data_IF_399455948953
#
_entry.id   IF_399455948953
#
_cell.length_a   1.000
_cell.length_b   1.000
_cell.length_c   1.000
_cell.angle_alpha   90.00
_cell.angle_beta   90.00
_cell.angle_gamma   90.00
#
_symmetry.space_group_name_H-M   'P 1'
#
loop_
_entity.id
_entity.type
_entity.pdbx_description
1 polymer ?
#
# COMPACT_ATOMS: atom_id res chain seq x y z
N UNK A 1 -4.68 -2.12 4.96
CA UNK A 1 -4.16 -3.29 5.61
C UNK A 1 -4.86 -3.83 6.74
N UNK A 2 -4.10 -3.12 7.67
CA UNK A 2 -4.16 -3.68 9.16
C UNK A 2 -5.84 -3.68 9.41
N UNK A 3 -6.79 -2.37 8.82
CA UNK A 3 -8.04 -2.37 8.77
C UNK A 3 -9.17 -3.77 8.36
N UNK A 4 -8.48 -4.11 6.78
CA UNK A 4 -8.81 -4.95 6.26
C UNK A 4 -8.54 -6.21 7.57
N UNK A 5 -7.72 -6.17 7.88
CA UNK A 5 -7.22 -7.55 8.65
C UNK A 5 -8.30 -8.24 9.85
N UNK A 6 -8.50 -6.79 10.95
CA UNK A 6 -9.17 -6.87 11.47
C UNK A 6 -10.83 -6.99 11.22
N UNK A 7 -11.10 -6.34 10.00
CA UNK A 7 -12.34 -6.27 9.54
C UNK A 7 -13.13 -7.65 9.15
N UNK A 8 -12.11 -8.85 8.45
CA UNK A 8 -12.01 -9.89 7.93
C UNK A 8 -11.83 -11.00 9.34
N UNK A 9 -11.16 -10.59 10.08
CA UNK A 9 -11.01 -11.79 11.45
C UNK A 9 -12.53 -11.68 12.12
N UNK A 10 -12.96 -10.51 12.11
CA UNK A 10 -14.00 -10.21 13.22
C UNK A 10 -15.29 -10.52 12.90
N UNK A 11 -15.18 -10.92 11.08
CA UNK A 11 -16.46 -10.95 10.73
C UNK A 11 -17.47 -12.47 10.89
N UNK A 12 -16.58 -13.37 11.02
CA UNK A 12 -17.64 -14.73 11.00
C UNK A 12 -17.88 -14.77 12.72
N UNK A 13 -17.22 -13.65 13.74
CA UNK A 13 -18.10 -13.60 15.10
C UNK A 13 -18.80 -12.69 14.98
N UNK A 14 -19.50 -11.90 14.15
CA UNK A 14 -20.57 -11.29 13.96
C UNK A 14 -21.37 -11.65 12.57
N UNK A 15 -21.40 -12.57 12.45
CA UNK A 15 -22.44 -13.16 10.82
C UNK A 15 -22.91 -12.07 10.85
N UNK A 16 -24.17 -11.84 11.14
CA UNK A 16 -25.26 -11.12 11.07
C UNK A 16 -25.32 -9.69 11.23
N UNK A 17 -24.31 -8.82 11.72
CA UNK A 17 -24.15 -7.64 12.25
C UNK A 17 -22.56 -7.24 11.58
N UNK A 18 -22.90 -5.69 11.25
CA UNK A 18 -21.36 -5.09 11.38
C UNK A 18 -20.27 -5.07 12.72
N UNK A 19 -19.25 -5.78 12.31
CA UNK A 19 -18.21 -6.04 14.22
C UNK A 19 -18.08 -4.24 14.43
N UNK A 20 -18.65 -4.38 15.49
CA UNK A 20 -17.97 -2.35 16.59
C UNK A 20 -16.85 -2.16 16.02
N UNK A 21 -17.44 -0.54 15.63
CA UNK A 21 -16.52 -0.04 14.69
C UNK A 21 -15.18 0.29 15.68
N UNK A 22 -14.71 0.05 17.08
CA UNK A 22 -13.61 0.13 18.09
C UNK A 22 -13.16 -1.16 17.81
N UNK A 23 -13.65 -2.16 18.08
CA UNK A 23 -12.90 -3.39 18.12
C UNK A 23 -12.31 -3.65 16.46
N UNK A 24 -12.37 -2.91 15.82
CA UNK A 24 -11.61 -3.12 14.47
C UNK A 24 -10.33 -2.51 14.26
N UNK A 25 -10.52 -1.42 15.34
CA UNK A 25 -9.74 -0.27 15.09
C UNK A 25 -8.68 -0.82 16.64
N UNK A 26 -8.78 -1.29 16.95
CA UNK A 26 -8.41 -1.80 18.54
C UNK A 26 -7.75 -2.85 17.84
N UNK A 27 -8.17 -3.81 17.35
CA UNK A 27 -7.37 -4.97 16.82
C UNK A 27 -6.21 -4.55 15.36
N UNK A 28 -6.57 -3.68 14.36
CA UNK A 28 -5.90 -3.13 14.42
C UNK A 28 -4.71 -2.42 14.60
N UNK A 29 -4.74 -1.87 15.25
CA UNK A 29 -3.58 -0.63 16.10
C UNK A 29 -2.48 -1.99 16.92
N UNK A 30 -3.60 -3.16 17.42
CA UNK A 30 -3.10 -4.36 18.03
C UNK A 30 -1.70 -4.72 16.88
N UNK A 31 -2.33 -5.73 15.73
CA UNK A 31 -1.83 -6.09 14.56
C UNK A 31 -0.76 -4.94 14.31
N UNK A 32 -0.76 -3.57 14.08
CA UNK A 32 0.00 -3.03 13.68
C UNK A 32 1.51 -3.02 14.72
N UNK A 33 0.72 -2.27 15.69
CA UNK A 33 1.93 -2.59 16.78
C UNK A 33 2.56 -3.77 16.99
N UNK A 34 2.20 -5.10 16.87
CA UNK A 34 2.79 -6.09 17.17
C UNK A 34 4.26 -6.43 15.54
N UNK A 35 3.31 -5.90 14.72
CA UNK A 35 4.33 -6.24 13.58
C UNK A 35 5.25 -5.51 13.61
N UNK A 36 5.08 -4.01 14.02
CA UNK A 36 6.29 -3.24 13.58
C UNK A 36 7.00 -4.04 15.10
N UNK A 37 6.85 -4.20 16.54
CA UNK A 37 7.41 -5.17 17.15
C UNK A 37 8.59 -5.95 16.82
N UNK A 38 7.92 -7.19 16.00
CA UNK A 38 8.46 -8.48 15.36
C UNK A 38 9.65 -7.24 14.39
N UNK A 39 9.53 -6.74 13.53
CA UNK A 39 9.99 -5.93 12.83
C UNK A 39 11.39 -5.44 13.64
N UNK A 40 11.18 -4.70 14.92
CA UNK A 40 12.65 -4.37 15.22
C UNK A 40 13.00 -5.58 15.97
N UNK A 41 12.51 -6.56 16.09
CA UNK A 41 13.33 -7.85 17.39
C UNK A 41 14.21 -8.26 15.86
N UNK A 42 14.01 -8.92 14.96
CA UNK A 42 14.74 -9.89 13.66
C UNK A 42 13.78 -9.50 12.61
N UNK A 43 14.08 -8.87 11.74
CA UNK A 43 13.98 -8.78 10.82
C UNK A 43 13.93 -10.33 9.38
N UNK A 44 14.72 -10.70 9.82
CA UNK A 44 14.88 -12.65 8.96
C UNK A 44 13.79 -13.49 9.91
N UNK A 45 12.60 -13.18 10.60
CA UNK A 45 11.95 -13.81 11.28
C UNK A 45 10.74 -13.40 10.56
N UNK A 46 10.65 -11.78 10.41
CA UNK A 46 9.62 -11.34 9.39
C UNK A 46 9.81 -11.40 8.21
N UNK A 47 11.06 -11.79 7.51
CA UNK A 47 10.73 -11.93 6.38
C UNK A 47 10.51 -13.80 5.99
N UNK A 48 10.63 -14.63 6.56
CA UNK A 48 10.53 -15.78 6.82
C UNK A 48 8.64 -16.45 6.71
N UNK A 49 8.14 -15.83 7.76
CA UNK A 49 6.34 -15.80 8.05
C UNK A 49 5.99 -14.83 6.88
N UNK A 50 6.49 -13.58 6.27
CA UNK A 50 5.91 -13.27 5.04
C UNK A 50 6.35 -14.33 3.95
N UNK A 51 7.11 -14.94 3.63
CA UNK A 51 7.04 -15.87 2.56
C UNK A 51 6.24 -16.94 2.55
N UNK A 52 6.29 -17.32 3.94
CA UNK A 52 4.71 -18.67 4.41
C UNK A 52 3.67 -18.15 3.82
N UNK A 53 3.04 -16.67 4.57
CA UNK A 53 2.51 -16.25 4.44
C UNK A 53 1.70 -15.86 2.63
N UNK A 54 2.69 -15.58 1.87
CA UNK A 54 2.65 -15.55 0.43
C UNK A 54 1.73 -16.46 -0.67
N UNK A 55 2.66 -17.37 -0.13
CA UNK A 55 2.10 -19.26 -0.38
C UNK A 55 0.55 -19.17 0.05
N UNK A 56 0.56 -19.34 0.96
CA UNK A 56 -1.25 -19.19 1.76
C UNK A 56 -1.88 -18.19 0.56
N UNK A 57 -1.47 -16.81 0.81
CA UNK A 57 -2.12 -15.80 -0.45
C UNK A 57 -2.74 -16.85 -1.68
N UNK A 58 -1.56 -17.51 -2.53
CA UNK A 58 -1.91 -17.98 -3.62
C UNK A 58 -3.00 -18.90 -3.52
N UNK A 59 -2.27 -20.02 -2.88
CA UNK A 59 -4.05 -20.73 -2.31
C UNK A 59 -4.92 -20.43 -2.15
N UNK A 60 -5.18 -19.32 -1.09
CA UNK A 60 -6.17 -18.54 -1.38
C UNK A 60 -7.39 -18.02 -2.37
N UNK A 61 -6.63 -17.62 -3.17
CA UNK A 61 -7.11 -17.30 -4.82
C UNK A 61 -7.69 -18.58 -5.95
N UNK A 62 -6.59 -19.44 -5.47
CA UNK A 62 -6.84 -20.60 -6.79
C UNK A 62 -8.19 -21.02 -5.97
N UNK A 63 -8.27 -21.75 -5.29
CA UNK A 63 -9.37 -21.87 -4.24
C UNK A 63 -10.70 -20.84 -4.41
N UNK A 64 -10.91 -19.83 -4.15
CA UNK A 64 -11.73 -18.81 -5.41
C UNK A 64 -12.17 -19.18 -6.73
N UNK A 65 -10.75 -19.27 -7.44
CA UNK A 65 -10.74 -19.39 -8.83
C UNK A 65 -11.69 -20.58 -9.33
N UNK A 66 -11.58 -21.65 -8.22
CA UNK A 66 -11.98 -23.20 -8.47
C UNK A 66 -13.53 -23.55 -8.17
N UNK A 67 -13.66 -22.79 -6.93
CA UNK A 67 -14.88 -22.53 -6.66
C UNK A 67 -16.08 -22.57 -7.46
N UNK A 68 -15.81 -20.96 -7.97
CA UNK A 68 -16.53 -20.37 -8.67
C UNK A 68 -16.48 -20.79 -10.47
N UNK A 69 -15.48 -21.48 -10.97
CA UNK A 69 -15.58 -22.24 -12.21
C UNK A 69 -16.53 -23.52 -12.09
N UNK A 70 -16.44 -24.04 -10.31
CA UNK A 70 -17.73 -24.94 -10.32
C UNK A 70 -19.38 -24.77 -10.48
N UNK A 71 -19.24 -23.27 -9.93
CA UNK A 71 -20.60 -22.86 -9.40
C UNK A 71 -21.08 -22.31 -11.17
N UNK A 72 -20.03 -21.89 -11.85
CA UNK A 72 -20.53 -21.60 -13.20
C UNK A 72 -20.66 -23.28 -14.15
N UNK A 73 -19.64 -24.12 -14.00
CA UNK A 73 -20.21 -25.61 -14.56
C UNK A 73 -21.69 -25.66 -13.99
N UNK A 74 -21.79 -25.64 -12.87
CA UNK A 74 -23.40 -26.18 -12.21
C UNK A 74 -24.77 -25.00 -13.44
N UNK A 75 -24.51 -24.03 -14.09
CA UNK A 75 -25.55 -23.25 -14.41
C UNK A 75 -26.17 -22.05 -14.00
N UNK A 76 -24.91 -21.93 -13.11
CA UNK A 76 -25.52 -20.43 -12.01
C UNK A 76 -24.89 -19.16 -12.60
N UNK A 77 -25.62 -18.65 -13.74
CA UNK A 77 -25.03 -17.28 -14.48
C UNK A 77 -26.53 -16.84 -14.87
N UNK A 78 -27.33 -16.76 -14.00
CA UNK A 78 -28.21 -15.69 -13.70
C UNK A 78 -27.67 -14.66 -12.90
N UNK A 79 -26.67 -14.38 -12.00
CA UNK A 79 -26.25 -12.98 -11.62
C UNK A 79 -25.59 -11.76 -12.50
N UNK A 80 -25.04 -12.90 -13.14
CA UNK A 80 -23.92 -12.14 -14.57
C UNK A 80 -24.66 -11.35 -15.52
N UNK A 81 -25.91 -12.24 -15.74
CA UNK A 81 -26.82 -11.73 -17.02
C UNK A 81 -27.43 -10.34 -16.71
N UNK A 82 -27.92 -10.07 -15.35
CA UNK A 82 -27.95 -8.53 -15.12
C UNK A 82 -27.05 -7.52 -14.77
N UNK A 83 -26.07 -8.08 -14.89
CA UNK A 83 -24.48 -7.58 -14.38
C UNK A 83 -24.44 -5.93 -15.00
N UNK A 84 -24.80 -5.67 -16.07
CA UNK A 84 -24.56 -3.96 -16.34
C UNK A 84 -26.02 -3.29 -16.08
N UNK A 85 -26.86 -4.00 -15.46
CA UNK A 85 -28.05 -2.34 -15.09
C UNK A 85 -27.77 -1.61 -13.76
N UNK A 86 -27.96 -0.73 -13.72
CA UNK A 86 -27.94 0.51 -13.20
C UNK A 86 -26.32 0.99 -13.35
N UNK A 87 -25.97 0.82 -13.82
CA UNK A 87 -24.18 1.73 -14.30
C UNK A 87 -24.40 3.17 -14.55
N UNK A 88 -23.61 3.61 -13.63
CA UNK A 88 -23.71 4.71 -13.54
C UNK A 88 -22.27 5.16 -14.66
N UNK A 89 -22.38 5.88 -15.58
CA UNK A 89 -21.81 6.37 -16.91
C UNK A 89 -20.72 7.78 -16.78
N UNK A 90 -21.36 8.65 -15.23
CA UNK A 90 -20.40 9.75 -15.39
C UNK A 90 -19.20 9.75 -14.72
N UNK A 91 -18.21 10.46 -15.89
CA UNK A 91 -16.53 9.94 -15.81
C UNK A 91 -16.11 10.25 -14.16
N UNK A 92 -16.62 11.02 -13.52
CA UNK A 92 -16.42 11.03 -12.00
C UNK A 92 -16.09 9.72 -11.13
N UNK A 93 -17.77 9.19 -11.42
CA UNK A 93 -17.76 8.20 -10.80
C UNK A 93 -16.88 6.85 -11.51
N UNK A 94 -16.78 6.98 -12.43
CA UNK A 94 -15.74 5.97 -13.16
C UNK A 94 -14.42 6.21 -12.77
N UNK A 95 -14.18 6.89 -12.13
CA UNK A 95 -12.20 7.72 -11.85
C UNK A 95 -12.46 7.60 -10.50
N UNK A 96 -13.46 7.35 -9.61
CA UNK A 96 -13.64 6.90 -8.60
C UNK A 96 -13.61 5.34 -8.33
N UNK A 97 -13.71 4.14 -9.47
CA UNK A 97 -13.80 2.89 -9.14
C UNK A 97 -12.39 3.01 -9.91
N UNK A 98 -11.51 3.61 -10.72
CA UNK A 98 -10.74 3.55 -11.21
C UNK A 98 -8.92 3.85 -9.48
N UNK A 99 -9.47 4.43 -8.97
CA UNK A 99 -8.92 4.44 -7.56
C UNK A 99 -8.62 3.17 -6.94
N UNK A 100 -10.05 2.36 -6.51
CA UNK A 100 -10.66 1.23 -6.02
C UNK A 100 -9.63 -0.09 -6.40
N UNK A 101 -9.50 0.42 -7.93
CA UNK A 101 -8.50 -0.65 -8.79
C UNK A 101 -7.09 -0.52 -8.41
N UNK A 102 -6.72 0.51 -8.50
CA UNK A 102 -5.32 0.65 -8.54
C UNK A 102 -4.64 0.25 -7.33
N UNK A 103 -5.26 0.57 -5.85
CA UNK A 103 -4.83 0.43 -5.25
C UNK A 103 -5.08 -1.03 -4.80
N UNK A 104 -5.92 -1.98 -5.46
CA UNK A 104 -5.70 -3.45 -5.76
C UNK A 104 -4.43 -3.98 -5.98
N UNK A 105 -3.67 -2.90 -7.13
CA UNK A 105 -2.67 -2.92 -8.05
C UNK A 105 -1.20 -2.38 -7.15
N UNK A 106 -1.55 -1.59 -6.56
CA UNK A 106 -0.47 -1.18 -5.12
C UNK A 106 0.76 -1.57 -4.93
N UNK A 107 1.72 -0.92 -4.59
CA UNK A 107 3.33 -1.76 -4.51
C UNK A 107 4.01 -2.31 -5.58
N UNK A 108 3.62 -1.98 -6.85
CA UNK A 108 4.37 -2.10 -7.98
C UNK A 108 5.85 -1.09 -7.86
N UNK A 109 5.76 0.23 -7.44
CA UNK A 109 6.82 0.95 -7.40
C UNK A 109 7.71 0.76 -6.44
N UNK A 110 7.23 -0.53 -5.29
CA UNK A 110 8.40 -0.85 -3.89
C UNK A 110 9.26 -1.90 -4.58
N UNK A 111 9.42 -2.28 -6.16
CA UNK A 111 10.46 -2.76 -6.72
C UNK A 111 11.85 -1.82 -7.16
N UNK A 112 10.74 -0.95 -7.46
CA UNK A 112 12.18 0.24 -8.21
C UNK A 112 12.98 0.78 -6.57
N UNK A 113 12.42 0.29 -5.40
CA UNK A 113 13.80 0.40 -3.88
C UNK A 113 14.34 -0.71 -3.89
N UNK A 114 13.98 -1.90 -4.69
CA UNK A 114 15.28 -2.99 -4.52
C UNK A 114 15.92 -3.37 -5.87
N UNK A 115 15.52 -2.10 -6.72
CA UNK A 115 16.54 -2.66 -7.92
C UNK A 115 17.92 -2.63 -7.98
N UNK A 116 18.26 -1.77 -7.23
CA UNK A 116 20.09 -1.90 -6.84
C UNK A 116 20.26 -3.45 -6.40
N UNK A 117 19.51 -4.28 -5.88
CA UNK A 117 20.03 -5.84 -5.03
C UNK A 117 19.24 -6.69 -6.31
N UNK A 118 18.99 -6.10 -7.60
CA UNK A 118 18.29 -7.02 -8.85
C UNK A 118 19.44 -7.38 -9.55
N UNK A 119 20.16 -8.61 -9.71
CA UNK A 119 20.44 -8.88 -11.10
C UNK A 119 20.38 -8.57 -11.84
N UNK A 120 21.39 -7.75 -12.80
CA UNK A 120 21.37 -7.21 -14.09
C UNK A 120 19.34 -6.51 -14.23
N UNK A 121 19.83 -5.42 -13.74
CA UNK A 121 17.89 -4.52 -13.76
C UNK A 121 17.63 -3.99 -14.55
N UNK A 122 18.90 -3.60 -15.83
CA UNK A 122 18.27 -3.43 -16.86
C UNK A 122 17.30 -4.43 -18.21
N UNK A 123 17.59 -5.36 -17.91
CA UNK A 123 16.98 -6.11 -18.35
C UNK A 123 16.07 -7.17 -17.79
N UNK A 124 16.22 -7.39 -16.43
CA UNK A 124 15.43 -8.33 -15.91
C UNK A 124 14.13 -7.90 -15.20
N UNK A 125 14.32 -6.08 -14.83
CA UNK A 125 13.38 -5.16 -14.48
C UNK A 125 11.91 -4.96 -15.43
N UNK A 126 12.30 -4.65 -16.91
CA UNK A 126 11.52 -4.71 -17.34
C UNK A 126 10.22 -6.01 -18.13
N UNK A 127 11.00 -7.02 -18.10
CA UNK A 127 10.57 -8.90 -17.70
C UNK A 127 9.96 -9.05 -16.71
N UNK A 128 10.25 -8.89 -15.86
CA UNK A 128 9.38 -9.04 -14.39
C UNK A 128 8.17 -8.14 -15.12
N UNK A 129 7.91 -7.23 -15.17
CA UNK A 129 7.17 -6.21 -15.41
C UNK A 129 6.11 -6.87 -15.80
N UNK A 130 6.57 -6.86 -17.16
CA UNK A 130 5.33 -7.25 -18.56
C UNK A 130 5.11 -8.67 -17.68
N UNK A 131 5.92 -9.74 -17.51
CA UNK A 131 5.15 -11.16 -16.83
C UNK A 131 4.24 -10.78 -15.74
N UNK A 132 4.82 -9.83 -14.45
CA UNK A 132 3.96 -10.26 -13.39
C UNK A 132 2.52 -9.33 -13.53
N UNK A 133 2.52 -8.34 -14.68
CA UNK A 133 1.08 -7.58 -14.31
C UNK A 133 0.27 -7.96 -15.28
N UNK A 134 0.49 -8.74 -15.93
CA UNK A 134 -0.54 -9.28 -17.13
C UNK A 134 -1.12 -10.32 -16.20
N UNK A 135 -0.40 -11.17 -15.41
CA UNK A 135 -0.45 -12.52 -14.54
C UNK A 135 -1.34 -12.16 -13.37
N UNK A 136 -1.35 -11.06 -12.59
CA UNK A 136 -1.68 -10.35 -11.74
C UNK A 136 -3.35 -9.86 -12.31
N UNK A 137 -3.12 -9.52 -13.32
CA UNK A 137 -4.77 -8.84 -14.07
C UNK A 137 -5.61 -9.83 -14.45
N UNK A 138 -5.08 -11.27 -15.09
CA UNK A 138 -5.79 -12.36 -15.56
C UNK A 138 -6.65 -13.16 -14.13
N UNK A 139 -5.36 -13.43 -13.02
CA UNK A 139 -5.86 -13.70 -11.37
C UNK A 139 -6.97 -13.19 -10.87
N UNK A 140 -6.89 -11.44 -10.79
CA UNK A 140 -8.14 -10.75 -10.82
C UNK A 140 -9.49 -10.54 -11.31
N UNK A 141 -9.40 -11.11 -12.55
CA UNK A 141 -10.33 -11.07 -13.58
C UNK A 141 -10.96 -12.06 -13.39
N UNK A 142 -10.37 -13.49 -13.16
CA UNK A 142 -10.82 -14.91 -12.30
C UNK A 142 -11.41 -14.86 -11.45
N UNK A 143 -10.88 -14.38 -10.55
CA UNK A 143 -11.68 -13.90 -9.35
C UNK A 143 -13.03 -13.24 -8.66
N UNK A 144 -12.98 -11.77 -9.71
CA UNK A 144 -14.15 -11.21 -9.88
C UNK A 144 -15.70 -11.52 -10.67
N UNK A 145 -14.78 -12.36 -11.77
CA UNK A 145 -15.94 -13.81 -12.41
C UNK A 145 -16.56 -14.63 -11.52
N UNK A 146 -15.41 -15.14 -10.50
CA UNK A 146 -16.12 -15.99 -9.58
C UNK A 146 -16.81 -15.53 -8.27
N UNK A 147 -16.79 -14.05 -8.03
CA UNK A 147 -17.39 -13.51 -7.00
C UNK A 147 -18.72 -12.97 -7.71
N UNK A 148 -19.00 -12.43 -8.82
CA UNK A 148 -20.27 -12.45 -10.18
C UNK A 148 -21.28 -13.44 -9.75
N UNK A 149 -20.95 -14.72 -10.11
CA UNK A 149 -21.68 -16.17 -10.56
C UNK A 149 -21.91 -16.33 -9.36
N UNK A 150 -21.50 -16.50 -7.75
CA UNK A 150 -22.05 -16.91 -6.45
C UNK A 150 -22.93 -15.62 -6.05
N UNK A 151 -22.54 -14.36 -5.96
CA UNK A 151 -22.81 -13.34 -5.11
C UNK A 151 -23.74 -12.42 -5.94
N UNK A 152 -24.62 -11.93 -5.16
CA UNK A 152 -25.90 -11.06 -5.77
C UNK A 152 -24.77 -9.82 -5.72
N UNK A 153 -25.57 -8.97 -6.49
CA UNK A 153 -24.86 -7.11 -6.29
C UNK A 153 -25.54 -6.53 -5.09
N UNK A 154 -26.68 -7.05 -4.50
CA UNK A 154 -26.79 -6.09 -3.49
C UNK A 154 -26.01 -7.07 -2.30
N UNK A 155 -25.50 -8.39 -2.18
CA UNK A 155 -24.61 -8.30 -1.62
C UNK A 155 -23.44 -8.19 -1.38
N UNK A 156 -22.57 -7.93 -2.56
CA UNK A 156 -21.14 -7.63 -2.37
C UNK A 156 -21.38 -6.09 -2.08
N UNK A 157 -22.22 -5.31 -2.52
CA UNK A 157 -22.27 -3.91 -1.95
C UNK A 157 -22.39 -4.07 -0.50
N UNK A 158 -23.16 -4.89 0.09
CA UNK A 158 -24.12 -4.61 1.61
C UNK A 158 -22.41 -5.26 2.35
N UNK A 159 -21.67 -6.25 1.74
CA UNK A 159 -20.68 -7.00 2.74
C UNK A 159 -19.19 -6.19 2.17
N UNK A 160 -19.36 -6.08 3.88
CA UNK A 160 -17.88 -5.58 4.15
C UNK A 160 -16.78 -6.35 3.81
N UNK A 161 -16.54 -7.24 3.79
CA UNK A 161 -15.54 -8.69 3.45
C UNK A 161 -16.50 -9.69 2.95
N UNK A 162 -16.30 -9.37 1.25
CA UNK A 162 -16.87 -10.52 0.30
C UNK A 162 -16.36 -12.12 0.28
N UNK A 163 -14.97 -11.83 0.45
CA UNK A 163 -14.36 -13.21 0.47
C UNK A 163 -14.83 -14.24 1.17
N UNK A 164 -14.95 -13.47 2.82
CA UNK A 164 -16.00 -14.34 3.38
C UNK A 164 -17.45 -14.61 3.14
N UNK A 165 -18.28 -13.73 2.69
CA UNK A 165 -19.23 -14.30 2.37
C UNK A 165 -19.60 -14.89 0.98
N UNK A 166 -18.62 -15.04 0.05
CA UNK A 166 -18.33 -16.04 -0.78
C UNK A 166 -17.94 -17.84 -0.25
N UNK A 167 -17.57 -17.66 0.79
CA UNK A 167 -17.05 -18.95 1.60
C UNK A 167 -18.04 -19.13 2.58
N UNK A 168 -19.42 -18.19 2.87
CA UNK A 168 -20.14 -18.71 3.57
C UNK A 168 -21.42 -19.82 2.61
N UNK A 169 -21.47 -19.14 1.55
CA UNK A 169 -22.45 -19.65 0.56
C UNK A 169 -22.06 -20.74 0.46
N UNK A 170 -20.66 -21.11 -0.56
CA UNK A 170 -20.19 -22.02 -1.21
C UNK A 170 -19.41 -22.96 -0.77
N UNK A 171 -18.76 -23.03 0.69
CA UNK A 171 -18.31 -23.46 1.16
C UNK A 171 -18.23 -24.34 2.48
N UNK A 172 -19.88 -23.74 3.18
CA UNK A 172 -20.01 -24.91 4.17
C UNK A 172 -19.32 -24.61 5.61
N UNK A 173 -18.97 -25.65 5.65
CA UNK A 173 -18.41 -26.29 6.68
C UNK A 173 -17.20 -25.59 6.47
N UNK A 174 -16.11 -25.16 5.63
CA UNK A 174 -15.21 -24.71 5.45
C UNK A 174 -15.05 -23.27 5.50
N UNK A 175 -15.83 -22.86 5.87
CA UNK A 175 -16.20 -21.09 5.80
C UNK A 175 -15.28 -20.72 6.48
N UNK A 176 -15.19 -20.87 7.87
CA UNK A 176 -13.97 -20.64 8.85
C UNK A 176 -12.63 -20.47 7.99
N UNK A 177 -12.09 -21.29 7.11
CA UNK A 177 -10.97 -21.40 6.64
C UNK A 177 -10.80 -20.00 5.52
N UNK A 178 -12.10 -19.02 5.10
CA UNK A 178 -11.54 -18.00 3.84
C UNK A 178 -11.49 -16.61 5.01
N UNK A 179 -11.81 -16.81 6.21
CA UNK A 179 -11.21 -15.63 7.11
C UNK A 179 -10.15 -16.03 7.21
N UNK A 180 -9.28 -17.06 7.43
CA UNK A 180 -8.01 -16.95 8.30
C UNK A 180 -6.98 -16.73 6.62
N UNK A 181 -6.97 -17.46 6.00
CA UNK A 181 -6.16 -17.29 4.46
C UNK A 181 -6.13 -15.64 4.21
N UNK A 182 -7.42 -14.85 4.58
CA UNK A 182 -7.55 -13.40 3.79
C UNK A 182 -6.31 -12.34 4.84
N UNK A 183 -6.85 -13.19 6.44
CA UNK A 183 -5.91 -12.73 7.41
C UNK A 183 -4.64 -12.72 7.60
N UNK A 184 -4.09 -14.27 6.99
CA UNK A 184 -2.49 -14.40 6.48
C UNK A 184 -2.13 -13.58 5.74
N UNK A 185 -2.67 -13.25 4.49
CA UNK A 185 -2.66 -12.40 3.05
C UNK A 185 -2.04 -10.57 3.75
N UNK A 186 -3.53 -10.50 4.55
CA UNK A 186 -3.35 -9.12 4.43
C UNK A 186 -2.13 -8.43 5.61
N UNK A 187 -1.80 -9.45 6.84
CA UNK A 187 -0.55 -9.56 7.90
C UNK A 187 0.52 -9.49 6.60
N UNK A 188 0.73 -10.64 5.84
CA UNK A 188 2.15 -11.03 5.01
C UNK A 188 2.58 -9.89 4.08
N UNK A 189 0.88 -8.77 3.64
CA UNK A 189 1.21 -7.11 3.04
C UNK A 189 0.98 -6.52 4.12
N UNK A 190 0.83 -6.17 5.22
CA UNK A 190 1.38 -5.25 6.30
C UNK A 190 2.80 -5.05 6.11
N UNK A 191 3.20 -6.33 6.72
CA UNK A 191 4.91 -6.65 7.34
C UNK A 191 5.43 -6.19 5.77
N UNK A 192 5.21 -6.75 4.79
CA UNK A 192 5.62 -6.06 3.46
C UNK A 192 6.25 -4.31 3.20
N UNK A 193 5.12 -3.38 3.92
CA UNK A 193 4.42 -2.61 3.59
C UNK A 193 5.70 -2.04 4.71
N UNK A 194 5.23 -2.26 5.89
CA UNK A 194 6.20 -1.57 7.08
C UNK A 194 7.77 -1.54 7.02
N UNK A 195 8.09 -2.50 6.48
CA UNK A 195 9.68 -3.37 5.51
C UNK A 195 10.05 -2.00 4.58
N UNK A 196 9.23 -2.30 3.31
CA UNK A 196 9.69 -1.13 2.69
C UNK A 196 9.80 0.44 2.92
N UNK A 197 8.76 1.12 3.50
CA UNK A 197 8.70 1.86 4.16
C UNK A 197 9.45 2.46 5.27
N UNK A 198 10.11 1.52 5.78
CA UNK A 198 11.03 2.23 7.22
C UNK A 198 11.98 1.96 6.52
N UNK A 199 12.70 1.36 5.12
CA UNK A 199 14.01 1.93 4.31
C UNK A 199 13.54 2.98 3.86
N UNK A 200 12.28 3.36 3.05
CA UNK A 200 12.64 4.99 2.66
C UNK A 200 12.86 5.99 3.49
N UNK A 201 12.23 6.01 4.32
CA UNK A 201 12.35 6.91 5.86
C UNK A 201 13.86 6.91 6.57
N UNK A 202 14.64 5.85 6.63
CA UNK A 202 15.85 5.64 6.29
C UNK A 202 16.87 6.57 5.24
N UNK A 203 16.85 5.88 4.85
CA UNK A 203 17.03 6.68 3.24
C UNK A 203 17.35 8.54 3.04
N UNK A 204 15.92 8.76 3.29
CA UNK A 204 15.68 9.99 3.06
C UNK A 204 15.94 10.86 4.56
N UNK A 205 16.26 10.15 5.29
CA UNK A 205 16.90 10.70 6.62
C UNK A 205 18.84 10.36 6.79
N UNK A 206 18.97 10.12 5.88
CA UNK A 206 20.40 9.59 5.44
C UNK A 206 21.02 11.18 5.27
N UNK A 207 20.09 11.28 3.59
CA UNK A 207 20.57 12.66 2.62
C UNK A 207 19.91 13.67 3.29
N UNK A 208 19.58 13.55 4.73
CA UNK A 208 18.92 15.14 5.56
C UNK A 208 17.90 15.94 5.24
N UNK A 209 16.94 15.10 4.51
CA UNK A 209 15.64 15.37 4.52
C UNK A 209 14.68 15.08 5.46
N UNK A 210 15.49 14.30 6.70
CA UNK A 210 14.41 13.94 7.85
C UNK A 210 15.37 13.51 9.06
N UNK A 211 14.81 14.05 10.42
CA UNK A 211 15.87 14.23 11.53
C UNK A 211 16.65 12.65 11.83
N UNK A 212 17.60 12.95 11.61
CA UNK A 212 19.24 11.94 12.39
C UNK A 212 18.29 10.43 12.84
N UNK A 213 17.88 10.92 13.79
CA UNK A 213 17.53 9.67 14.72
C UNK A 213 16.81 8.68 13.56
N UNK A 214 15.64 9.27 12.88
CA UNK A 214 15.53 8.23 12.08
C UNK A 214 16.12 7.27 11.50
N UNK A 215 17.67 7.82 11.17
CA UNK A 215 18.71 7.51 10.36
C UNK A 215 19.49 6.19 11.15
N UNK A 216 19.43 5.84 12.40
CA UNK A 216 19.52 5.26 13.38
C UNK A 216 19.02 3.97 13.46
N UNK A 217 20.27 2.88 13.46
CA UNK A 217 20.14 1.72 13.49
C UNK A 217 20.59 1.28 14.93
N UNK A 218 19.66 -0.39 15.95
CA UNK A 218 20.42 -0.71 16.26
C UNK A 218 21.56 -1.42 16.57
N UNK A 219 22.25 -1.27 18.05
CA UNK A 219 24.15 -1.81 17.60
C UNK A 219 23.73 -3.53 17.63
N UNK A 220 22.66 -4.28 18.86
CA UNK A 220 22.66 -5.30 18.77
C UNK A 220 21.41 -6.67 17.71
N UNK A 221 20.68 -5.67 17.06
CA UNK A 221 20.07 -6.21 16.08
C UNK A 221 20.14 -6.09 14.74
N UNK A 222 20.92 -4.87 14.14
CA UNK A 222 20.70 -4.73 12.55
C UNK A 222 19.61 -4.08 12.19
N UNK A 223 18.98 -3.55 13.09
CA UNK A 223 17.61 -3.01 12.56
C UNK A 223 17.16 -1.22 12.73
N UNK A 224 17.01 -0.45 12.11
CA UNK A 224 16.49 0.98 11.77
C UNK A 224 14.95 1.00 13.06
N UNK A 225 15.18 0.68 14.11
CA UNK A 225 14.27 0.74 15.41
C UNK A 225 13.52 2.42 15.03
N UNK A 226 14.16 3.65 15.44
CA UNK A 226 13.59 4.56 15.26
C UNK A 226 12.66 4.94 14.26
N UNK A 227 12.72 4.47 12.85
CA UNK A 227 12.79 4.63 11.57
C UNK A 227 10.91 3.79 11.99
N UNK A 228 11.00 2.89 12.07
CA UNK A 228 9.71 1.45 12.46
C UNK A 228 8.59 1.76 13.11
N UNK A 229 9.16 2.62 14.62
CA UNK A 229 8.34 3.54 15.34
C UNK A 229 7.84 4.69 15.05
N UNK A 230 8.41 5.41 14.18
CA UNK A 230 7.72 6.42 13.71
C UNK A 230 6.95 6.16 13.23
N UNK A 231 7.14 5.53 12.40
CA UNK A 231 5.89 4.66 10.86
C UNK A 231 4.94 4.17 11.68
N UNK A 232 4.54 3.49 12.89
CA UNK A 232 3.79 3.02 13.78
C UNK A 232 3.13 4.27 14.02
N UNK A 233 3.76 5.24 14.78
CA UNK A 233 3.01 6.76 15.23
C UNK A 233 2.14 6.98 14.10
N UNK A 234 2.80 7.13 13.20
CA UNK A 234 1.78 7.87 11.71
C UNK A 234 0.75 7.10 11.51
N UNK A 235 1.24 5.63 11.36
CA UNK A 235 -0.22 4.88 11.18
C UNK A 235 -1.50 4.71 12.31
N UNK A 236 -0.70 4.73 13.37
CA UNK A 236 -2.07 5.29 14.64
C UNK A 236 -2.75 6.40 14.03
N UNK A 237 -2.03 6.99 14.03
CA UNK A 237 -2.74 8.54 13.60
C UNK A 237 -3.93 8.12 12.33
N UNK A 238 -3.30 7.37 11.65
CA UNK A 238 -4.35 7.61 10.56
C UNK A 238 -5.50 6.57 10.52
N UNK A 239 -5.37 5.28 11.61
CA UNK A 239 -6.48 4.83 11.79
C UNK A 239 -7.38 5.66 12.50
N UNK A 240 -7.23 7.00 12.96
CA UNK A 240 -8.45 7.72 13.62
C UNK A 240 -9.26 8.14 12.43
N UNK A 241 -9.04 7.84 11.05
CA UNK A 241 -9.88 8.37 9.91
C UNK A 241 -11.09 6.83 9.85
N UNK A 242 -12.42 6.94 9.85
CA UNK A 242 -13.45 6.63 9.55
C UNK A 242 -13.66 5.44 9.15
N UNK A 243 -13.55 5.31 7.46
CA UNK A 243 -13.74 5.24 6.28
C UNK A 243 -12.51 4.95 5.76
N UNK A 244 -12.37 3.59 5.42
CA UNK A 244 -11.47 2.98 4.68
C UNK A 244 -11.25 3.34 3.04
N UNK A 245 -12.12 3.19 2.92
CA UNK A 245 -12.98 4.32 0.96
C UNK A 245 -12.42 5.62 1.12
N UNK A 246 -12.59 6.76 1.95
CA UNK A 246 -11.72 7.61 2.10
C UNK A 246 -10.10 7.45 2.54
N UNK A 247 -10.00 7.00 3.12
CA UNK A 247 -8.49 6.69 3.27
C UNK A 247 -7.55 5.82 1.68
N UNK A 248 -8.25 4.95 0.43
CA UNK A 248 -8.09 4.77 -0.26
C UNK A 248 -8.10 6.11 -1.48
N UNK A 249 -9.22 6.85 -1.44
CA UNK A 249 -9.11 7.95 -2.25
C UNK A 249 -8.08 9.07 -1.86
N UNK A 250 -7.50 9.14 -0.47
CA UNK A 250 -6.75 9.72 -0.13
C UNK A 250 -4.89 9.36 -0.71
N UNK A 251 -4.65 8.10 -0.65
CA UNK A 251 -3.84 7.68 -1.10
C UNK A 251 -3.93 7.66 -2.74
N UNK A 252 -4.57 7.28 -3.29
CA UNK A 252 -4.43 7.38 -4.83
C UNK A 252 -4.72 8.43 -5.23
N UNK A 253 -5.74 9.47 -4.76
CA UNK A 253 -5.18 10.65 -5.45
C UNK A 253 -3.72 11.14 -5.16
N UNK A 254 -2.91 11.05 -3.83
CA UNK A 254 -1.73 11.63 -3.90
C UNK A 254 -0.49 10.58 -4.32
N UNK A 255 -1.23 9.08 -4.89
CA UNK A 255 -0.26 8.55 -5.14
C UNK A 255 0.11 9.31 -7.23
N UNK A 256 -1.05 9.15 -7.75
CA UNK A 256 -1.63 9.57 -8.71
C UNK A 256 -1.15 11.03 -9.10
N UNK A 257 -0.95 12.35 -8.42
CA UNK A 257 -0.80 13.47 -8.27
C UNK A 257 1.03 13.38 -8.82
N UNK A 258 1.53 12.96 -7.83
CA UNK A 258 3.05 12.86 -7.69
C UNK A 258 3.76 11.63 -9.15
N UNK A 259 2.82 10.67 -9.22
CA UNK A 259 2.99 10.10 -11.16
C UNK A 259 2.85 10.99 -12.13
N UNK A 260 1.91 11.27 -12.17
CA UNK A 260 1.97 12.45 -12.96
C UNK A 260 2.86 13.60 -13.04
N UNK A 261 3.24 14.06 -11.97
CA UNK A 261 4.86 15.21 -12.09
C UNK A 261 5.74 14.25 -12.69
N UNK A 262 5.94 12.90 -11.89
CA UNK A 262 7.27 12.36 -12.23
C UNK A 262 7.24 11.82 -13.57
N UNK A 263 6.04 11.68 -14.60
CA UNK A 263 5.92 10.89 -15.79
C UNK A 263 6.43 12.62 -16.97
N UNK A 264 5.68 13.93 -16.18
CA UNK A 264 5.48 15.24 -16.08
C UNK A 264 6.78 15.49 -16.79
N UNK A 265 8.00 15.17 -15.67
CA UNK A 265 9.12 15.16 -15.97
C UNK A 265 9.85 14.33 -16.83
N UNK A 266 9.59 12.82 -16.72
CA UNK A 266 10.27 12.26 -17.98
C UNK A 266 9.91 12.63 -19.22
N UNK A 267 8.64 13.28 -19.35
CA UNK A 267 8.23 13.98 -20.80
C UNK A 267 9.03 14.74 -21.39
N UNK A 268 9.25 15.97 -19.98
CA UNK A 268 10.09 17.03 -20.57
C UNK A 268 11.59 16.61 -20.06
N UNK A 269 12.42 15.98 -19.81
CA UNK A 269 13.98 15.40 -19.49
C UNK A 269 13.81 14.58 -21.57
N UNK A 270 12.41 14.02 -21.73
CA UNK A 270 13.05 13.96 -23.21
C UNK A 270 13.56 14.92 -24.26
N UNK A 271 12.10 16.09 -24.30
CA UNK A 271 12.32 16.76 -24.64
C UNK A 271 14.25 18.00 -24.65
N UNK A 272 13.74 17.99 -23.21
CA UNK A 272 15.68 19.13 -22.59
C UNK A 272 16.91 18.33 -22.83
N UNK A 273 17.14 16.57 -22.88
CA UNK A 273 18.53 15.76 -23.03
C UNK A 273 17.65 14.87 -23.25
N UNK A 274 17.47 14.84 -25.07
CA UNK A 274 17.44 13.52 -26.34
C UNK A 274 18.58 13.07 -25.82
N UNK A 275 20.08 13.46 -25.95
CA UNK A 275 21.25 12.94 -25.76
C UNK A 275 21.83 12.17 -24.64
N UNK A 276 20.70 11.72 -23.60
CA UNK A 276 21.30 11.59 -22.16
C UNK A 276 21.45 9.42 -22.76
N UNK A 277 22.37 8.50 -22.23
CA UNK A 277 22.33 7.33 -22.27
C UNK A 277 21.34 7.46 -21.18
N UNK A 278 20.25 6.36 -21.50
CA UNK A 278 19.24 5.63 -21.72
C UNK A 278 19.22 4.40 -21.52
N UNK A 279 19.67 3.59 -20.57
CA UNK A 279 19.56 2.41 -20.45
C UNK A 279 18.06 1.67 -20.72
N UNK A 280 16.80 1.94 -20.64
CA UNK A 280 16.00 1.34 -20.89
C UNK A 280 15.40 2.72 -21.76
N UNK A 281 14.39 1.99 -23.03
CA UNK A 281 14.20 2.95 -23.89
C UNK A 281 12.49 2.33 -23.97
N UNK A 282 11.65 3.18 -23.94
CA UNK A 282 10.37 2.79 -24.21
C UNK A 282 9.65 4.07 -25.49
N UNK A 283 8.78 3.23 -25.78
CA UNK A 283 7.77 4.24 -27.13
C UNK A 283 7.37 5.24 -26.57
N UNK A 284 7.88 6.53 -27.53
CA UNK A 284 7.21 7.72 -26.57
C UNK A 284 6.06 7.77 -26.74
N UNK A 285 4.47 7.19 -26.97
CA UNK A 285 3.51 7.23 -27.37
C UNK A 285 3.19 6.68 -25.76
N UNK A 286 3.90 5.51 -24.89
CA UNK A 286 3.48 5.09 -23.49
C UNK A 286 3.12 5.87 -22.34
N UNK A 287 4.42 6.71 -22.50
CA UNK A 287 4.74 8.21 -21.32
C UNK A 287 3.45 8.91 -21.68
N UNK A 288 2.97 9.39 -22.83
CA UNK A 288 2.13 10.41 -23.34
C UNK A 288 0.11 10.04 -22.55
N UNK A 289 0.46 8.29 -22.80
CA UNK A 289 -1.09 7.96 -22.84
C UNK A 289 -0.90 7.54 -21.39
N UNK A 290 -0.13 7.45 -20.62
CA UNK A 290 -0.25 6.84 -19.07
C UNK A 290 -0.25 9.23 -18.78
N UNK A 291 0.80 9.90 -19.20
CA UNK A 291 0.53 11.02 -18.75
C UNK A 291 -1.24 11.58 -18.75
N UNK A 292 -2.05 11.73 -19.71
CA UNK A 292 -3.25 11.61 -19.98
C UNK A 292 -4.31 10.57 -19.04
N UNK A 293 -3.87 9.83 -18.78
CA UNK A 293 -4.87 9.08 -17.75
C UNK A 293 -4.31 9.59 -16.15
N UNK A 294 -2.99 9.67 -15.87
CA UNK A 294 -3.07 10.51 -14.79
C UNK A 294 -3.87 11.67 -14.58
N UNK A 295 -3.72 12.34 -15.68
CA UNK A 295 -4.36 13.54 -15.74
C UNK A 295 -5.62 13.83 -15.80
N UNK A 296 -6.62 12.63 -15.92
CA UNK A 296 -8.18 12.34 -15.88
C UNK A 296 -8.06 11.67 -14.88
N UNK A 297 -7.42 11.33 -13.99
CA UNK A 297 -7.53 10.27 -12.75
C UNK A 297 -6.92 11.87 -11.30
N UNK A 298 -6.21 12.70 -12.08
CA UNK A 298 -6.21 13.76 -10.99
C UNK A 298 -7.61 15.04 -11.19
N UNK A 299 -7.37 15.40 -12.14
CA UNK A 299 -8.90 16.37 -12.81
C UNK A 299 -10.36 15.77 -12.02
N UNK A 300 -10.68 14.53 -12.39
CA UNK A 300 -12.26 14.19 -12.17
C UNK A 300 -12.02 14.17 -10.92
N UNK A 301 -11.64 13.61 -9.97
CA UNK A 301 -11.76 13.63 -8.26
C UNK A 301 -12.11 14.62 -7.68
N UNK A 302 -11.54 15.54 -8.14
CA UNK A 302 -11.67 17.08 -7.82
C UNK A 302 -13.29 17.44 -7.64
N UNK A 303 -13.71 17.28 -8.74
CA UNK A 303 -15.31 17.28 -8.83
C UNK A 303 -16.13 16.53 -8.18
N UNK A 304 -15.95 15.22 -7.70
CA UNK A 304 -16.96 14.09 -7.20
C UNK A 304 -16.29 14.34 -5.68
N UNK A 305 -15.50 14.43 -5.30
CA UNK A 305 -14.74 14.12 -3.82
C UNK A 305 -13.74 15.47 -3.25
N UNK A 306 -14.46 17.00 -3.70
CA UNK A 306 -13.75 17.80 -3.74
C UNK A 306 -12.91 18.02 -1.94
N UNK A 307 -13.76 17.23 -0.61
CA UNK A 307 -13.11 17.65 0.51
C UNK A 307 -12.10 16.37 0.75
N UNK A 308 -11.98 15.50 -0.05
CA UNK A 308 -10.77 14.51 0.08
C UNK A 308 -9.61 14.91 -0.36
N UNK A 309 -10.02 14.95 -1.72
CA UNK A 309 -8.65 15.92 -2.28
C UNK A 309 -8.07 16.84 -1.84
N UNK A 310 -8.62 17.91 -1.40
CA UNK A 310 -8.50 19.17 -0.75
C UNK A 310 -7.63 18.99 0.62
N UNK A 311 -8.16 17.85 1.44
CA UNK A 311 -7.12 17.91 1.96
C UNK A 311 -5.84 17.15 1.81
N UNK A 312 -5.80 16.30 0.99
CA UNK A 312 -4.53 15.55 0.36
C UNK A 312 -3.78 16.91 -0.30
N UNK A 313 -4.36 17.80 -1.06
CA UNK A 313 -3.56 18.98 -1.27
C UNK A 313 -2.74 19.91 -0.24
N UNK A 314 -3.34 20.28 1.06
CA UNK A 314 -3.15 20.74 2.19
C UNK A 314 -1.94 19.85 2.69
N UNK A 315 -2.11 18.76 3.26
CA UNK A 315 -1.10 17.39 3.78
C UNK A 315 -0.06 17.80 2.81
N UNK A 316 0.23 17.68 1.46
CA UNK A 316 1.19 17.99 0.42
C UNK A 316 1.89 19.53 0.53
N UNK A 317 1.14 20.78 0.75
CA UNK A 317 1.60 21.90 0.81
C UNK A 317 1.70 22.10 2.19
N UNK A 318 1.25 21.54 2.89
CA UNK A 318 2.11 21.33 4.44
C UNK A 318 3.72 21.29 4.89
N UNK A 319 4.11 20.20 3.71
CA UNK A 319 5.29 19.79 3.36
C UNK A 319 6.41 21.36 3.24
N UNK A 320 5.80 21.94 2.14
CA UNK A 320 6.68 23.22 1.87
C UNK A 320 7.27 24.27 3.25
N UNK A 321 6.37 24.81 3.94
CA UNK A 321 6.91 25.46 5.30
C UNK A 321 7.52 24.66 6.05
N UNK A 322 7.47 23.12 6.12
CA UNK A 322 8.54 22.02 6.70
C UNK A 322 9.90 22.07 6.04
N UNK A 323 9.85 22.04 4.95
CA UNK A 323 11.06 22.08 3.93
C UNK A 323 11.93 22.95 4.42
N UNK A 324 11.17 24.25 4.27
CA UNK A 324 11.86 25.34 4.53
C UNK A 324 12.47 25.58 5.52
N UNK A 325 12.10 25.32 6.82
CA UNK A 325 12.13 25.83 8.40
C UNK A 325 13.51 24.45 8.44
N UNK A 326 13.48 23.11 8.26
CA UNK A 326 14.52 22.04 8.22
C UNK A 326 15.47 22.09 7.54
N UNK A 327 14.96 22.35 6.13
CA UNK A 327 16.10 22.10 5.63
C UNK A 327 17.47 23.23 4.65
N UNK A 328 16.27 24.34 4.31
CA UNK A 328 16.73 25.69 3.56
C UNK A 328 17.11 26.35 4.34
N UNK A 329 17.17 26.38 5.67
CA UNK A 329 17.35 27.64 6.78
C UNK A 329 18.78 26.88 7.46
N UNK A 330 19.83 27.44 6.86
CA UNK A 330 21.12 27.61 7.43
C UNK A 330 21.61 27.99 8.23
N UNK A 331 20.98 29.11 9.50
CA UNK A 331 21.07 29.60 10.34
C UNK A 331 20.20 29.48 11.08
N UNK A 332 20.08 28.40 11.57
CA UNK A 332 19.39 27.90 12.86
C UNK A 332 19.08 28.67 14.09
N UNK A 333 18.13 29.10 14.58
CA UNK A 333 18.46 29.63 16.24
C UNK A 333 18.55 28.43 17.01
N UNK A 334 20.35 28.40 17.79
CA UNK A 334 20.69 27.68 18.40
C UNK A 334 20.08 26.62 19.78
N UNK A 335 18.56 27.05 19.85
CA UNK A 335 17.71 26.83 20.74
C UNK A 335 17.35 24.90 19.82
N UNK A 336 16.90 25.40 18.77
CA UNK A 336 16.29 24.59 17.85
C UNK A 336 17.28 23.21 17.31
N UNK A 337 18.44 23.74 17.54
CA UNK A 337 19.85 23.07 16.97
C UNK A 337 19.76 22.14 18.14
N UNK A 338 19.65 22.48 19.38
CA UNK A 338 20.06 22.10 20.61
C UNK A 338 18.49 21.06 20.84
N UNK A 339 17.48 21.40 20.48
CA UNK A 339 16.58 20.42 20.71
C UNK A 339 16.48 19.45 19.59
N UNK A 340 16.83 19.18 18.59
CA UNK A 340 16.98 18.49 17.76
C UNK A 340 18.43 17.61 17.84
N UNK A 341 19.09 17.84 18.97
CA UNK A 341 20.46 17.37 19.35
C UNK A 341 19.94 16.49 20.13
N UNK A 342 19.42 16.90 21.40
CA UNK A 342 18.86 16.49 22.37
C UNK A 342 17.74 15.35 22.01
N UNK A 343 16.85 15.29 20.89
CA UNK A 343 16.02 14.77 21.00
C UNK A 343 16.61 13.38 19.71
N UNK A 344 17.71 13.73 19.10
CA UNK A 344 18.75 12.52 18.69
C UNK A 344 19.14 11.49 19.69
N UNK A 345 19.67 12.39 20.60
CA UNK A 345 20.73 11.87 21.41
C UNK A 345 19.43 11.14 22.83
N UNK A 346 18.31 11.56 22.85
CA UNK A 346 17.40 10.89 23.71
C UNK A 346 16.91 9.46 22.32
N UNK A 347 16.73 9.60 21.60
CA UNK A 347 16.48 8.48 20.79
C UNK A 347 17.86 7.61 20.64
N UNK A 348 18.52 7.96 20.62
CA UNK A 348 19.83 6.48 20.31
C UNK A 348 20.24 5.89 21.77
N UNK A 349 20.15 6.88 22.81
CA UNK A 349 20.09 6.26 24.38
C UNK A 349 18.85 5.17 24.49
N UNK A 350 17.51 5.34 23.89
CA UNK A 350 16.43 5.05 24.31
C UNK A 350 16.52 3.71 23.50
N UNK A 351 16.64 3.35 22.03
CA UNK A 351 16.84 2.71 21.68
C UNK A 351 18.41 2.17 21.14
N UNK A 352 18.91 1.94 21.52
CA UNK A 352 20.52 1.44 21.82
C UNK A 352 20.86 1.80 20.39
N UNK A 353 21.06 2.87 19.99
CA UNK A 353 20.88 2.94 17.98
C UNK A 353 22.44 3.90 17.75
N UNK A 354 22.93 3.48 16.72
CA UNK A 354 23.65 3.94 16.50
C UNK A 354 24.04 4.56 15.20
N UNK A 355 24.66 5.65 14.27
CA UNK A 355 25.12 5.76 13.02
C UNK A 355 24.99 5.00 12.10
N UNK A 356 24.58 4.41 11.26
CA UNK A 356 25.14 3.17 10.28
C UNK A 356 26.98 3.98 9.52
N UNK A 357 27.13 5.23 9.42
CA UNK A 357 28.12 5.51 8.86
C UNK A 357 29.49 4.67 10.19
N UNK A 358 29.32 4.67 11.32
CA UNK A 358 30.00 4.55 12.80
C UNK A 358 30.36 2.84 12.60
N UNK A 359 29.71 1.58 11.75
CA UNK A 359 29.55 0.56 11.92
C UNK A 359 30.72 0.05 11.03
N UNK A 360 30.33 0.60 10.17
CA UNK A 360 31.30 0.04 9.12
C UNK A 360 32.90 -0.01 9.55
N UNK A 361 33.25 0.53 10.94
CA UNK A 361 34.71 1.29 11.13
C UNK A 361 35.50 0.26 12.11
N UNK A 362 34.70 -0.99 12.57
CA UNK A 362 35.01 -2.02 13.62
C UNK A 362 35.35 -3.26 12.97
#
# INVERSE_FOLDING_TARGET
TALTFAQYILQPLWANCNPPYEAIRLLAAVITCLLTAINCYNVKWATRVQDVFTATKILALVVIVLAGLWALVQGETGNISTGFEGTRYEPGHVALSFYSGLFSYAGWNYLNFVTEELKNPFKNLPKAICISLPMVTFIYVLVNISYYVVLTKEELLSSNAVAVTFGDKLLGWMSWTMPFFVACSTFGALNGAIFASARLFFVGAREGHLPKAIALINYERYTPVPSLVFLCIVTLVLLVIKDVYVLINYVSFVESLFTLFSVSGLLWLRLKRPNAKRPIKVNILLPIIFFVICAFLVVLPCYVRPWEVGVGIVIILSGIPVYYIFIQWKNKPRWLENLADTFNFTCAKMFMCVLSDEVKSD
#
